data_IF_367274546669
#
_entry.id   IF_367274546669
#
_cell.length_a   1.000
_cell.length_b   1.000
_cell.length_c   1.000
_cell.angle_alpha   90.00
_cell.angle_beta   90.00
_cell.angle_gamma   90.00
#
_symmetry.space_group_name_H-M   'P 1'
#
loop_
_entity.id
_entity.type
_entity.pdbx_description
1 polymer ?
#
# COMPACT_ATOMS: atom_id res chain seq x y z
N UNK A 1 25.47 -12.43 -71.74
CA UNK A 1 24.73 -11.48 -70.95
C UNK A 1 23.26 -11.95 -70.33
N UNK A 2 23.15 -12.40 -69.38
CA UNK A 2 21.88 -13.22 -68.84
C UNK A 2 21.37 -12.37 -67.45
N UNK A 3 20.15 -11.71 -67.83
CA UNK A 3 19.49 -11.12 -67.21
C UNK A 3 18.98 -12.12 -65.84
N UNK A 4 19.39 -11.73 -64.45
CA UNK A 4 18.49 -12.31 -63.53
C UNK A 4 18.19 -11.23 -62.85
N UNK A 5 16.41 -12.06 -63.05
CA UNK A 5 15.09 -11.15 -62.67
C UNK A 5 15.27 -11.57 -61.17
N UNK A 6 15.58 -10.25 -60.11
CA UNK A 6 15.31 -10.22 -58.95
C UNK A 6 13.79 -10.37 -58.58
N UNK A 7 13.09 -11.44 -58.02
CA UNK A 7 11.69 -11.13 -57.47
C UNK A 7 11.79 -10.59 -56.21
N UNK A 8 11.57 -9.34 -56.40
CA UNK A 8 11.10 -8.61 -54.92
C UNK A 8 10.12 -9.40 -53.91
N UNK A 9 10.89 -10.15 -52.91
CA UNK A 9 9.71 -10.67 -51.59
C UNK A 9 9.12 -9.31 -51.25
N UNK A 10 8.06 -9.20 -50.90
CA UNK A 10 6.80 -8.32 -50.31
C UNK A 10 7.32 -8.47 -49.07
N UNK A 11 7.89 -8.44 -48.07
CA UNK A 11 8.05 -8.21 -46.63
C UNK A 11 6.85 -7.89 -46.05
N UNK A 12 5.60 -8.49 -45.66
CA UNK A 12 4.17 -7.68 -45.18
C UNK A 12 4.60 -6.42 -44.26
N UNK A 13 4.64 -5.38 -44.47
CA UNK A 13 4.34 -4.61 -43.42
C UNK A 13 3.60 -4.61 -41.96
N UNK A 14 4.08 -4.55 -40.69
CA UNK A 14 3.40 -5.08 -39.46
C UNK A 14 2.44 -3.86 -39.58
N UNK A 15 1.10 -4.25 -39.91
CA UNK A 15 -0.41 -3.84 -39.35
C UNK A 15 0.02 -3.24 -37.78
N UNK A 16 0.46 -2.28 -37.38
CA UNK A 16 0.21 -1.60 -36.05
C UNK A 16 -1.54 -1.35 -35.73
N UNK A 17 -1.46 -2.50 -34.41
CA UNK A 17 -2.79 -2.38 -34.45
C UNK A 17 -2.97 -1.37 -33.02
N UNK A 18 -3.82 0.48 -33.60
CA UNK A 18 -3.82 0.92 -32.58
C UNK A 18 -5.40 0.39 -31.84
N UNK A 19 -5.51 0.75 -30.49
CA UNK A 19 -6.59 0.76 -29.93
C UNK A 19 -7.31 -0.23 -29.42
N UNK A 20 -6.25 -1.45 -28.95
CA UNK A 20 -6.83 -2.65 -28.52
C UNK A 20 -7.43 -2.16 -27.24
N UNK A 21 -9.16 -2.73 -26.97
CA UNK A 21 -9.44 -2.25 -25.18
C UNK A 21 -8.72 -3.26 -24.70
N UNK A 22 -8.92 -2.91 -23.59
CA UNK A 22 -8.31 -3.93 -22.19
C UNK A 22 -8.59 -5.83 -22.64
N UNK A 23 -9.83 -6.00 -22.87
CA UNK A 23 -10.16 -7.47 -23.31
C UNK A 23 -9.30 -7.93 -24.44
N UNK A 24 -8.82 -6.77 -25.37
CA UNK A 24 -8.23 -7.91 -26.48
C UNK A 24 -7.36 -7.93 -25.83
N UNK A 25 -6.47 -7.04 -25.18
CA UNK A 25 -5.03 -7.00 -24.88
C UNK A 25 -4.96 -8.19 -24.01
N UNK A 26 -5.81 -8.65 -23.22
CA UNK A 26 -5.81 -9.86 -22.20
C UNK A 26 -6.31 -11.10 -23.15
N UNK A 27 -6.89 -10.97 -24.70
CA UNK A 27 -7.11 -12.61 -25.07
C UNK A 27 -5.67 -12.48 -25.80
N UNK A 28 -5.11 -11.06 -26.51
CA UNK A 28 -3.86 -11.66 -26.90
C UNK A 28 -2.95 -12.51 -26.16
N UNK A 29 -2.79 -11.78 -24.91
CA UNK A 29 -2.12 -12.07 -23.97
C UNK A 29 -2.29 -14.36 -23.57
N UNK A 30 -3.25 -14.24 -23.66
CA UNK A 30 -4.07 -15.85 -23.14
C UNK A 30 -3.58 -16.45 -24.68
N UNK A 31 -3.88 -16.00 -25.90
CA UNK A 31 -3.55 -16.36 -26.90
C UNK A 31 -2.16 -16.73 -27.27
N UNK A 32 -1.24 -15.91 -26.47
CA UNK A 32 -0.14 -16.09 -26.56
C UNK A 32 0.51 -17.33 -25.72
N UNK A 33 0.22 -17.29 -24.46
CA UNK A 33 0.31 -18.38 -23.13
C UNK A 33 -0.10 -20.09 -23.70
N UNK A 34 -1.42 -19.55 -24.12
CA UNK A 34 -2.14 -21.26 -25.16
C UNK A 34 -1.23 -21.51 -26.34
N UNK A 35 -0.65 -20.96 -26.87
CA UNK A 35 0.27 -21.38 -27.70
C UNK A 35 1.85 -22.79 -27.50
N UNK A 36 1.78 -22.22 -26.04
CA UNK A 36 2.98 -23.18 -25.49
C UNK A 36 2.51 -23.80 -24.19
N UNK A 37 1.57 -24.53 -23.57
CA UNK A 37 1.25 -25.02 -22.59
C UNK A 37 2.30 -25.69 -21.82
N UNK A 38 2.85 -26.07 -21.81
CA UNK A 38 4.20 -27.08 -21.24
C UNK A 38 5.21 -25.82 -20.87
N UNK A 39 5.40 -24.91 -21.06
CA UNK A 39 6.37 -23.75 -20.38
C UNK A 39 5.45 -23.40 -19.62
N UNK A 40 6.33 -23.58 -18.11
CA UNK A 40 6.45 -22.60 -16.87
C UNK A 40 6.13 -21.77 -16.65
N UNK A 41 5.14 -20.82 -16.13
CA UNK A 41 4.49 -19.44 -16.05
C UNK A 41 6.03 -18.99 -14.90
N UNK A 42 6.76 -18.25 -15.38
CA UNK A 42 7.31 -17.24 -14.03
C UNK A 42 6.96 -16.54 -13.43
N UNK A 43 6.32 -16.78 -12.64
CA UNK A 43 5.38 -15.39 -12.01
C UNK A 43 6.45 -14.56 -11.20
N UNK A 44 6.98 -12.92 -11.59
CA UNK A 44 7.63 -12.46 -10.54
C UNK A 44 7.52 -12.24 -9.11
N UNK A 45 8.29 -13.02 -8.45
CA UNK A 45 8.15 -12.27 -6.96
C UNK A 45 8.31 -11.47 -6.87
N UNK A 46 7.85 -10.42 -5.46
CA UNK A 46 7.81 -9.68 -5.24
C UNK A 46 9.52 -9.01 -5.16
N UNK A 47 9.78 -7.71 -5.56
CA UNK A 47 10.68 -7.03 -5.51
C UNK A 47 11.23 -6.90 -4.56
N UNK A 48 12.39 -7.31 -3.99
CA UNK A 48 13.17 -6.92 -2.58
C UNK A 48 13.67 -5.46 -3.01
N UNK A 49 13.22 -5.10 -1.50
CA UNK A 49 13.39 -3.19 -1.61
C UNK A 49 15.36 -3.00 -1.95
N UNK A 50 15.38 -2.22 -2.63
CA UNK A 50 17.37 -1.85 -2.28
C UNK A 50 17.53 -1.24 -1.36
N UNK A 51 18.26 -2.74 -0.71
CA UNK A 51 19.07 -2.85 0.66
C UNK A 51 20.58 -2.54 -0.08
N UNK A 52 20.85 -1.34 0.73
CA UNK A 52 22.15 -1.09 0.55
C UNK A 52 23.56 -2.19 1.15
N UNK A 53 24.55 -2.04 0.42
CA UNK A 53 25.77 -3.00 0.53
C UNK A 53 26.09 -2.87 2.03
N UNK A 54 26.57 -3.84 2.68
CA UNK A 54 26.67 -3.46 3.97
C UNK A 54 28.86 -2.80 3.84
N UNK A 55 28.56 -2.39 4.94
CA UNK A 55 30.80 -1.96 4.74
C UNK A 55 31.40 -3.05 4.39
N UNK A 56 32.50 -2.37 3.97
CA UNK A 56 33.78 -4.06 4.00
C UNK A 56 34.04 -3.70 5.44
N UNK A 57 34.64 -4.80 6.07
CA UNK A 57 35.18 -5.07 7.30
C UNK A 57 36.44 -4.81 7.24
N UNK A 58 37.68 -4.88 6.38
CA UNK A 58 38.68 -4.75 5.85
C UNK A 58 38.68 -3.88 4.61
N UNK A 59 39.82 -3.00 5.08
CA UNK A 59 40.11 -1.89 3.53
C UNK A 59 41.59 -1.97 3.97
N UNK A 60 42.35 -2.62 2.80
CA UNK A 60 43.37 -2.81 2.13
C UNK A 60 44.11 -1.96 1.75
N UNK A 61 43.80 -0.73 1.72
CA UNK A 61 44.85 0.09 0.98
C UNK A 61 44.81 1.67 1.01
N UNK A 62 44.52 1.30 2.99
CA UNK A 62 44.94 2.42 4.27
C UNK A 62 45.97 3.19 3.96
N UNK A 63 46.30 4.39 3.61
CA UNK A 63 47.57 5.47 3.83
C UNK A 63 47.78 5.91 5.70
N UNK A 64 49.07 5.85 5.27
CA UNK A 64 49.42 5.89 7.21
C UNK A 64 48.86 7.45 7.33
N UNK A 65 48.49 7.63 8.78
CA UNK A 65 47.60 8.98 9.98
C UNK A 65 48.37 9.97 9.08
N UNK A 66 49.84 10.30 9.03
CA UNK A 66 50.26 11.01 8.68
C UNK A 66 50.96 11.55 7.44
N UNK A 67 50.31 10.63 5.98
CA UNK A 67 50.42 11.08 5.04
C UNK A 67 49.33 11.90 4.49
N UNK A 68 50.59 13.20 3.45
CA UNK A 68 49.36 13.75 2.73
C UNK A 68 48.38 13.02 1.97
N UNK A 69 47.38 14.34 1.49
CA UNK A 69 46.48 14.20 0.67
C UNK A 69 46.63 13.32 -0.96
N UNK A 70 46.25 12.30 -1.20
CA UNK A 70 46.68 11.92 -2.10
C UNK A 70 45.37 12.07 -3.29
N UNK A 71 45.48 12.60 -4.28
CA UNK A 71 44.84 12.94 -5.85
C UNK A 71 43.49 11.80 -5.76
N UNK A 72 43.84 10.47 -5.18
CA UNK A 72 42.32 9.94 -4.91
C UNK A 72 41.23 10.21 -3.85
N UNK A 73 41.79 10.68 -3.06
CA UNK A 73 41.03 10.58 -1.84
C UNK A 73 40.02 11.70 -1.99
N UNK A 74 39.91 12.82 -2.74
CA UNK A 74 38.45 13.29 -3.06
C UNK A 74 37.22 12.57 -3.60
N UNK A 75 37.86 11.25 -4.44
CA UNK A 75 36.82 10.07 -5.07
C UNK A 75 36.55 9.24 -3.67
N UNK A 76 37.48 8.90 -3.45
CA UNK A 76 37.19 8.28 -1.93
C UNK A 76 36.16 8.87 -0.54
N UNK A 77 36.40 10.04 -0.56
CA UNK A 77 35.73 10.70 0.18
C UNK A 77 33.92 11.28 -0.63
N UNK A 78 34.11 10.91 -1.59
CA UNK A 78 32.68 11.25 -2.35
C UNK A 78 31.92 10.11 -2.54
N UNK A 79 32.62 9.13 -2.89
CA UNK A 79 32.00 7.57 -3.14
C UNK A 79 31.36 7.18 -1.19
N UNK A 80 32.27 7.81 -0.60
CA UNK A 80 31.80 7.45 1.02
C UNK A 80 30.65 8.53 1.22
N UNK A 81 30.73 9.47 0.91
CA UNK A 81 29.66 10.77 1.57
C UNK A 81 28.61 10.04 0.68
N UNK A 82 28.39 10.16 -0.43
CA UNK A 82 27.12 9.50 -1.50
C UNK A 82 26.69 7.89 -0.86
N UNK A 83 27.40 7.03 -0.30
CA UNK A 83 27.01 5.73 0.48
C UNK A 83 26.40 5.68 1.75
N UNK A 84 26.77 6.82 2.21
CA UNK A 84 26.16 7.65 4.05
C UNK A 84 25.29 7.81 3.62
N UNK A 85 24.99 9.03 3.18
CA UNK A 85 23.75 9.98 2.54
C UNK A 85 22.72 8.66 2.27
N UNK A 86 22.85 8.09 1.18
CA UNK A 86 22.07 6.95 0.77
C UNK A 86 21.52 6.09 1.75
N UNK A 87 22.13 5.93 2.98
CA UNK A 87 21.88 5.16 4.39
C UNK A 87 21.20 5.83 5.26
N UNK A 88 21.68 6.93 5.54
CA UNK A 88 20.87 7.42 6.47
C UNK A 88 19.56 7.76 5.54
N UNK A 89 19.04 8.46 4.55
CA UNK A 89 17.69 8.24 4.26
C UNK A 89 17.23 7.25 4.10
N UNK A 90 17.43 5.87 3.23
CA UNK A 90 17.30 4.63 3.85
C UNK A 90 16.20 4.12 5.29
N UNK A 91 17.42 4.92 6.24
CA UNK A 91 16.82 4.20 7.43
C UNK A 91 15.50 5.47 7.97
N UNK A 92 15.67 6.78 7.42
CA UNK A 92 14.76 7.93 7.80
C UNK A 92 13.52 7.48 7.25
N UNK A 93 13.53 6.92 5.78
CA UNK A 93 12.47 6.48 4.98
C UNK A 93 11.74 5.52 5.58
N UNK A 94 12.31 4.25 6.26
CA UNK A 94 12.05 3.05 6.56
C UNK A 94 11.40 3.43 8.21
N UNK A 95 11.98 4.18 9.10
CA UNK A 95 11.62 4.53 10.39
C UNK A 95 10.11 5.58 10.37
N UNK A 96 9.92 6.55 9.27
CA UNK A 96 9.02 6.93 8.98
C UNK A 96 7.48 6.09 8.44
N UNK A 97 7.87 5.41 7.43
CA UNK A 97 7.19 4.27 6.82
C UNK A 97 6.49 3.45 8.50
N UNK A 98 7.57 2.90 8.91
CA UNK A 98 7.03 2.20 10.02
C UNK A 98 6.16 2.81 11.01
N UNK A 99 6.19 4.07 11.08
CA UNK A 99 5.40 4.78 12.18
C UNK A 99 3.89 5.12 11.64
N UNK A 100 4.02 5.68 10.45
CA UNK A 100 2.74 5.70 9.73
C UNK A 100 2.07 4.36 9.54
N UNK A 101 2.44 3.12 9.30
CA UNK A 101 2.26 2.01 9.57
C UNK A 101 1.38 1.92 11.20
N UNK A 102 2.29 1.49 11.54
CA UNK A 102 2.06 1.51 13.18
C UNK A 102 0.74 2.37 13.63
N UNK A 103 0.57 4.25 13.46
CA UNK A 103 -0.27 4.64 13.40
C UNK A 103 -1.42 4.35 12.81
N UNK A 104 -1.27 3.84 11.22
CA UNK A 104 -2.95 3.14 10.55
C UNK A 104 -3.44 1.90 11.19
N UNK A 105 -2.59 1.01 11.35
CA UNK A 105 -2.94 0.17 12.01
C UNK A 105 -3.42 0.19 13.79
N UNK A 106 -3.00 1.23 14.53
CA UNK A 106 -3.51 1.59 15.61
C UNK A 106 -4.98 1.91 15.28
N UNK A 107 -5.03 2.89 14.49
CA UNK A 107 -6.44 3.55 13.80
C UNK A 107 -7.68 2.59 13.38
N UNK A 108 -7.29 1.40 12.21
CA UNK A 108 -7.93 0.34 12.00
C UNK A 108 -8.28 0.12 13.08
N UNK A 109 -7.29 -0.60 14.57
CA UNK A 109 -7.73 -1.65 15.42
C UNK A 109 -9.11 -0.58 16.26
N UNK A 110 -8.81 0.35 16.23
CA UNK A 110 -9.61 1.02 17.47
C UNK A 110 -11.31 1.38 16.54
N UNK A 111 -11.15 1.52 15.30
CA UNK A 111 -12.19 1.54 14.47
C UNK A 111 -12.98 0.22 14.29
N UNK A 112 -12.10 -1.07 13.92
CA UNK A 112 -12.82 -2.03 14.10
C UNK A 112 -13.38 -3.07 15.93
N UNK A 113 -12.45 -1.88 16.93
CA UNK A 113 -13.06 -2.34 18.26
C UNK A 113 -14.66 -1.43 18.82
N UNK A 114 -14.13 -0.25 17.98
CA UNK A 114 -15.85 0.01 18.31
C UNK A 114 -17.12 -0.36 17.55
N UNK A 115 -16.55 -0.74 16.00
CA UNK A 115 -18.06 -1.08 15.11
C UNK A 115 -18.22 -2.66 15.62
N UNK A 116 -17.35 -3.54 16.62
CA UNK A 116 -17.74 -4.52 17.08
C UNK A 116 -18.17 -4.45 18.53
N UNK A 117 -18.19 -3.39 19.45
CA UNK A 117 -18.77 -2.96 20.36
C UNK A 117 -20.42 -2.45 20.18
N UNK A 118 -20.24 -2.10 19.17
CA UNK A 118 -22.40 -1.80 18.72
C UNK A 118 -22.75 -2.85 18.14
N UNK A 119 -21.84 -3.61 17.16
CA UNK A 119 -22.50 -4.72 16.72
C UNK A 119 -23.00 -5.61 18.05
N UNK A 120 -21.83 -5.74 19.26
CA UNK A 120 -22.35 -6.54 19.73
C UNK A 120 -22.96 -6.18 21.19
N UNK A 121 -23.61 -4.95 20.85
CA UNK A 121 -24.50 -4.68 21.33
C UNK A 121 -25.86 -4.69 21.32
N UNK A 122 -26.31 -4.36 19.66
CA UNK A 122 -27.24 -4.70 18.99
C UNK A 122 -27.35 -6.11 18.98
N UNK A 123 -26.02 -7.22 18.70
CA UNK A 123 -26.52 -8.68 18.84
C UNK A 123 -27.01 -9.01 20.18
N UNK A 124 -26.58 -8.41 21.11
CA UNK A 124 -27.17 -9.26 22.51
C UNK A 124 -28.68 -8.83 22.54
N UNK A 125 -29.23 -7.30 21.99
CA UNK A 125 -30.63 -6.74 22.00
C UNK A 125 -31.25 -7.65 21.39
N UNK A 126 -31.05 -8.34 19.55
CA UNK A 126 -31.77 -8.98 19.12
C UNK A 126 -31.48 -10.56 19.78
N UNK A 127 -30.23 -10.95 20.02
CA UNK A 127 -30.87 -12.11 21.01
C UNK A 127 -31.62 -12.41 22.13
N UNK A 128 -31.91 -11.37 23.04
CA UNK A 128 -32.50 -11.22 24.34
C UNK A 128 -33.97 -11.42 23.71
N UNK A 129 -34.33 -10.25 22.73
CA UNK A 129 -35.60 -10.44 22.06
C UNK A 129 -35.93 -11.81 21.57
N UNK A 130 -34.99 -12.72 20.74
CA UNK A 130 -35.41 -14.12 20.04
C UNK A 130 -35.64 -14.57 21.75
N UNK A 131 -34.87 -14.46 22.40
CA UNK A 131 -35.41 -15.80 23.71
C UNK A 131 -36.35 -15.21 24.27
N UNK A 132 -36.32 -14.03 24.15
CA UNK A 132 -38.17 -13.77 25.18
C UNK A 132 -39.44 -14.31 23.94
N UNK A 133 -39.49 -14.30 22.90
CA UNK A 133 -40.13 -15.14 21.84
C UNK A 133 -40.40 -16.35 22.07
N UNK A 134 -38.88 -16.96 21.98
CA UNK A 134 -39.30 -18.38 22.15
C UNK A 134 -40.40 -19.07 23.35
N UNK A 135 -39.84 -18.29 24.35
CA UNK A 135 -40.31 -18.74 26.02
C UNK A 135 -41.70 -18.26 25.68
N UNK A 136 -41.83 -16.83 25.16
CA UNK A 136 -43.59 -17.15 24.91
C UNK A 136 -44.48 -17.76 23.64
N UNK A 137 -43.20 -18.02 22.78
CA UNK A 137 -44.29 -19.08 22.15
C UNK A 137 -44.14 -20.91 23.05
N UNK A 138 -43.31 -21.29 23.87
CA UNK A 138 -43.47 -22.37 24.42
C UNK A 138 -44.66 -22.19 25.51
N UNK A 139 -45.11 -21.24 26.09
CA UNK A 139 -45.99 -20.51 26.90
C UNK A 139 -47.18 -21.07 26.09
N UNK A 140 -47.81 -20.50 24.72
CA UNK A 140 -48.84 -20.00 24.33
C UNK A 140 -49.08 -21.63 23.25
N UNK A 141 -48.53 -22.58 23.09
CA UNK A 141 -48.56 -23.95 22.58
C UNK A 141 -49.89 -24.68 22.89
N UNK A 142 -50.19 -23.86 24.38
CA UNK A 142 -51.72 -24.58 25.38
C UNK A 142 -52.29 -23.43 25.21
N UNK A 143 -52.50 -22.44 24.43
CA UNK A 143 -53.73 -21.43 23.98
C UNK A 143 -53.80 -21.15 22.49
N UNK A 144 -54.53 -21.30 21.79
CA UNK A 144 -55.13 -21.07 20.38
C UNK A 144 -55.34 -19.53 20.13
N UNK A 145 -54.36 -18.80 18.92
CA UNK A 145 -55.27 -17.59 17.97
C UNK A 145 -54.92 -16.74 18.69
N UNK A 146 -54.57 -15.70 17.50
CA UNK A 146 -54.12 -14.15 17.17
C UNK A 146 -53.97 -13.23 17.94
N UNK A 147 -53.09 -12.67 17.57
CA UNK A 147 -52.67 -11.09 17.92
C UNK A 147 -51.90 -10.16 17.40
N UNK A 148 -51.70 -9.15 16.27
CA UNK A 148 -50.98 -8.54 16.22
C UNK A 148 -49.39 -8.48 16.96
N UNK A 149 -48.06 -8.62 16.55
CA UNK A 149 -46.90 -7.85 16.53
C UNK A 149 -46.51 -6.70 15.53
N UNK A 150 -46.69 -5.67 16.09
CA UNK A 150 -46.60 -4.43 15.26
C UNK A 150 -44.96 -4.39 14.99
N UNK A 151 -44.59 -3.97 13.60
CA UNK A 151 -43.38 -3.81 13.36
C UNK A 151 -42.56 -2.17 13.95
N UNK A 152 -42.69 -2.18 14.95
CA UNK A 152 -41.85 -0.72 15.50
C UNK A 152 -40.75 -0.69 15.43
N UNK A 153 -40.65 0.50 14.14
CA UNK A 153 -39.55 0.89 13.89
C UNK A 153 -38.86 1.82 14.54
N UNK A 154 -37.67 0.95 15.10
CA UNK A 154 -36.74 1.68 15.86
C UNK A 154 -35.24 2.37 15.50
N UNK A 155 -35.59 3.02 14.11
CA UNK A 155 -34.82 3.58 13.65
C UNK A 155 -34.82 5.58 14.26
N UNK A 156 -34.40 5.09 15.58
CA UNK A 156 -33.96 6.49 16.32
C UNK A 156 -32.50 6.24 16.96
N UNK A 157 -31.88 7.50 16.93
CA UNK A 157 -30.86 8.26 17.36
C UNK A 157 -29.05 6.97 17.34
N UNK A 158 -28.39 8.01 16.10
CA UNK A 158 -27.35 8.09 15.92
C UNK A 158 -26.71 8.94 15.22
N UNK A 159 -27.80 10.58 15.76
CA UNK A 159 -26.91 11.79 14.92
C UNK A 159 -26.40 12.70 16.47
N UNK A 160 -25.58 12.25 16.82
CA UNK A 160 -25.07 13.57 17.54
C UNK A 160 -23.34 13.08 17.95
N UNK A 161 -22.61 14.28 17.48
CA UNK A 161 -21.05 14.75 17.88
C UNK A 161 -19.87 13.89 16.98
N UNK A 162 -20.08 13.82 16.24
CA UNK A 162 -18.44 14.37 14.75
C UNK A 162 -18.41 15.99 14.28
N UNK A 163 -18.52 16.93 14.99
CA UNK A 163 -18.22 18.26 14.84
C UNK A 163 -16.80 19.08 15.76
N UNK A 164 -15.67 17.97 15.91
CA UNK A 164 -14.66 18.61 16.16
C UNK A 164 -13.03 17.91 15.40
N UNK A 165 -13.12 18.32 13.87
CA UNK A 165 -11.61 17.93 13.48
C UNK A 165 -11.67 18.75 12.23
N UNK A 166 -11.86 20.13 12.46
CA UNK A 166 -11.40 20.86 11.45
C UNK A 166 -11.06 22.51 11.82
N UNK A 167 -9.85 22.64 12.99
CA UNK A 167 -9.63 24.05 12.44
C UNK A 167 -7.84 23.31 13.34
N UNK A 168 -7.25 23.02 13.28
CA UNK A 168 -5.39 22.88 13.59
C UNK A 168 -4.66 22.90 12.37
N UNK A 169 -4.61 24.03 11.18
CA UNK A 169 -3.77 24.15 9.96
C UNK A 169 -3.77 25.67 9.87
N UNK A 170 -3.35 26.13 10.28
CA UNK A 170 -3.29 27.71 9.68
C UNK A 170 -2.23 28.77 11.11
N UNK A 171 -0.81 28.58 11.37
CA UNK A 171 -0.30 29.29 12.19
C UNK A 171 0.97 28.29 12.94
N UNK A 172 1.83 28.50 11.84
CA UNK A 172 3.19 28.58 11.98
C UNK A 172 3.77 27.85 10.30
N UNK A 173 4.33 29.24 9.33
CA UNK A 173 5.40 29.73 10.06
C UNK A 173 5.42 31.04 9.12
N UNK A 174 5.27 32.15 9.54
CA UNK A 174 6.08 33.30 9.45
C UNK A 174 6.49 34.54 10.28
N UNK A 175 7.52 35.22 10.04
CA UNK A 175 8.70 35.77 11.10
C UNK A 175 9.12 35.04 12.45
N UNK A 176 10.50 34.40 12.14
CA UNK A 176 11.23 36.00 12.14
C UNK A 176 12.57 35.55 11.51
N UNK A 177 12.94 36.48 11.08
CA UNK A 177 14.60 36.69 10.44
C UNK A 177 14.91 37.79 11.23
N UNK A 178 16.12 37.60 11.46
CA UNK A 178 17.42 38.45 11.86
C UNK A 178 18.70 37.49 12.60
N UNK A 179 19.35 37.10 11.96
CA UNK A 179 20.98 38.29 11.54
C UNK A 179 22.48 37.15 12.81
N UNK A 180 23.39 36.88 11.87
CA UNK A 180 24.63 37.25 12.13
C UNK A 180 25.49 36.77 11.06
N UNK A 181 25.96 37.78 10.68
CA UNK A 181 27.53 37.63 10.11
C UNK A 181 28.74 37.11 11.00
N UNK A 182 29.55 36.27 10.18
CA UNK A 182 30.55 35.70 9.56
C UNK A 182 31.48 34.73 9.17
N UNK A 183 32.23 35.50 8.57
CA UNK A 183 33.43 34.52 7.57
C UNK A 183 33.17 33.62 6.86
#
# INVERSE_FOLDING_TARGET
MEEVEVEEIEVPKRKVKHDLKPVDIQRQQVEKLLQRPDKTLQIPEKADKPKLKAPKDIVRNVQGSSAGAGSGEFHVYRAHRRREYTRLKSMEEEARKEEERNEFDAKIAEIRAHEDEKTAKKRAKRKKRKQKKKVKKLKTDEKDDDDDDDDDDDNKNNNKKNKNQKNKNNESEKSDGSSSEEN
#
